data_IF_373858626204
#
_entry.id   IF_373858626204
#
_cell.length_a   1.000
_cell.length_b   1.000
_cell.length_c   1.000
_cell.angle_alpha   90.00
_cell.angle_beta   90.00
_cell.angle_gamma   90.00
#
_symmetry.space_group_name_H-M   'P 1'
#
loop_
_entity.id
_entity.type
_entity.pdbx_description
1 polymer ?
#
# COMPACT_ATOMS: atom_id res chain seq x y z
N UNK A 1 -9.48 19.58 8.38
CA UNK A 1 -8.03 19.09 7.84
C UNK A 1 -7.86 17.96 7.54
N UNK A 2 -7.49 17.46 6.32
CA UNK A 2 -7.52 16.23 5.68
C UNK A 2 -5.69 15.93 6.18
N UNK A 3 -6.25 15.10 6.90
CA UNK A 3 -5.26 13.90 6.89
C UNK A 3 -4.11 13.55 5.88
N UNK A 4 -3.06 14.10 5.72
CA UNK A 4 -2.17 13.81 4.19
C UNK A 4 -2.13 12.16 4.62
N UNK A 5 -2.52 11.39 3.93
CA UNK A 5 -2.24 10.14 4.26
C UNK A 5 -0.87 9.94 4.02
N UNK A 6 0.22 9.00 4.80
CA UNK A 6 1.58 8.85 4.01
C UNK A 6 1.46 7.75 2.89
N UNK A 7 0.97 6.81 2.74
CA UNK A 7 0.92 5.88 2.02
C UNK A 7 -0.78 6.12 0.73
N UNK A 8 -0.26 5.97 -0.29
CA UNK A 8 -1.37 5.75 -1.09
C UNK A 8 -1.84 4.29 -1.68
N UNK A 9 -1.58 3.22 -0.73
CA UNK A 9 -1.21 1.80 -1.59
C UNK A 9 -3.33 1.93 -1.66
N UNK A 10 -4.30 2.23 -1.19
CA UNK A 10 -5.55 2.08 -1.11
C UNK A 10 -6.28 2.64 -3.19
N UNK A 11 -5.24 3.36 -3.32
CA UNK A 11 -5.35 3.89 -4.56
C UNK A 11 -4.52 3.13 -5.68
N UNK A 12 -3.23 3.00 -5.78
CA UNK A 12 -2.32 2.14 -6.14
C UNK A 12 -3.03 0.57 -6.29
N UNK A 13 -3.69 -0.19 -5.20
CA UNK A 13 -4.41 -1.41 -5.33
C UNK A 13 -6.09 -0.96 -6.44
N UNK A 14 -6.69 0.18 -6.65
CA UNK A 14 -7.45 0.36 -7.23
C UNK A 14 -7.33 0.68 -8.84
N UNK A 15 -6.21 1.25 -8.98
CA UNK A 15 -5.49 1.53 -10.13
C UNK A 15 -5.29 -0.14 -10.60
N UNK A 16 -4.72 -0.85 -9.75
CA UNK A 16 -4.56 -1.84 -10.62
C UNK A 16 -5.37 -3.39 -10.54
N UNK A 17 -6.57 -2.13 -10.32
CA UNK A 17 -8.00 -3.17 -10.12
C UNK A 17 -8.15 -4.44 -8.91
N UNK A 18 -6.94 -4.62 -7.96
CA UNK A 18 -6.83 -5.91 -6.95
C UNK A 18 -7.33 -5.57 -5.56
N UNK A 19 -7.97 -5.99 -4.76
CA UNK A 19 -8.31 -6.63 -3.74
C UNK A 19 -7.38 -6.43 -2.39
N UNK A 20 -7.89 -5.82 -0.66
CA UNK A 20 -6.88 -6.10 -0.06
C UNK A 20 -6.20 -7.38 0.12
N UNK A 21 -7.36 -8.27 0.07
CA UNK A 21 -7.16 -9.42 -0.21
C UNK A 21 -6.22 -10.17 -0.45
N UNK A 22 -6.27 -10.23 -1.76
CA UNK A 22 -5.24 -10.19 -3.23
C UNK A 22 -3.82 -9.76 -2.61
N UNK A 23 -3.70 -8.62 -2.57
CA UNK A 23 -2.24 -8.20 -1.95
C UNK A 23 -1.64 -9.15 -0.59
N UNK A 24 -2.63 -8.99 0.45
CA UNK A 24 -2.11 -9.60 1.63
C UNK A 24 -1.75 -10.95 1.19
N UNK A 25 -2.68 -11.58 0.28
CA UNK A 25 -2.29 -13.12 -0.04
C UNK A 25 -1.11 -12.87 -0.77
N UNK A 26 0.03 -12.26 -1.54
CA UNK A 26 0.43 -11.99 -2.26
C UNK A 26 2.20 -12.02 -1.07
N UNK A 27 1.99 -11.19 -0.68
CA UNK A 27 3.34 -10.66 0.46
C UNK A 27 2.98 -11.70 1.98
N UNK A 28 2.39 -12.87 1.98
CA UNK A 28 1.91 -13.61 3.38
C UNK A 28 1.75 -12.72 4.23
N UNK A 29 0.57 -11.52 4.29
CA UNK A 29 -0.01 -10.89 5.64
C UNK A 29 -1.16 -11.29 5.83
N UNK A 30 -1.90 -10.96 7.41
CA UNK A 30 -3.18 -11.23 7.58
C UNK A 30 -4.00 -9.61 6.74
N UNK A 31 -4.84 -10.31 6.27
CA UNK A 31 -6.42 -9.12 5.76
C UNK A 31 -6.53 -7.79 6.44
N UNK A 32 -6.19 -8.06 7.46
CA UNK A 32 -6.42 -7.20 8.81
C UNK A 32 -5.22 -6.37 8.77
N UNK A 33 -3.50 -6.62 8.75
CA UNK A 33 -3.07 -5.69 9.08
C UNK A 33 -2.91 -5.45 7.37
N UNK A 34 -3.28 -5.91 6.94
CA UNK A 34 -3.06 -4.95 5.40
C UNK A 34 -4.14 -3.51 4.98
N UNK A 35 -5.35 -3.91 5.97
CA UNK A 35 -6.46 -3.26 5.80
C UNK A 35 -6.28 -1.61 6.73
N UNK A 36 -5.35 -2.17 7.94
CA UNK A 36 -4.58 -0.92 8.78
C UNK A 36 -3.82 -0.46 7.77
N UNK A 37 -2.95 -1.02 6.94
CA UNK A 37 -1.82 -0.25 5.90
C UNK A 37 -2.58 1.13 5.21
N UNK A 38 -3.93 0.38 4.32
CA UNK A 38 -4.93 1.06 3.27
C UNK A 38 -5.64 2.08 3.80
N UNK A 39 -5.83 1.93 5.14
CA UNK A 39 -6.50 2.93 6.10
C UNK A 39 -5.32 3.97 6.73
N UNK A 40 -4.24 3.54 6.20
CA UNK A 40 -2.85 4.53 6.94
C UNK A 40 -2.91 4.35 8.47
N UNK A 41 -4.13 3.85 9.37
CA UNK A 41 -3.66 3.16 10.75
C UNK A 41 -2.43 2.95 11.17
N UNK A 42 -1.81 2.22 10.42
CA UNK A 42 -0.18 1.44 10.42
C UNK A 42 0.07 1.57 9.18
N UNK A 43 1.93 1.88 8.80
CA UNK A 43 2.81 2.44 8.12
C UNK A 43 3.18 0.45 7.65
N UNK A 44 3.30 0.48 6.46
CA UNK A 44 3.88 -1.10 6.35
C UNK A 44 5.71 -0.45 6.70
N UNK A 45 6.35 -1.77 6.83
CA UNK A 45 7.79 -1.36 7.03
C UNK A 45 8.12 -0.93 5.21
N UNK A 46 9.81 -0.66 4.99
CA UNK A 46 10.13 -0.40 3.49
C UNK A 46 10.17 -2.05 2.79
N UNK A 47 10.54 -2.95 3.53
CA UNK A 47 10.93 -4.20 3.15
C UNK A 47 9.41 -4.23 2.53
N UNK A 48 7.98 -4.07 3.41
CA UNK A 48 6.88 -5.09 2.89
C UNK A 48 6.53 -3.77 1.53
N UNK A 49 6.39 -2.79 1.72
CA UNK A 49 6.56 -1.79 0.24
C UNK A 49 7.30 -1.96 -0.51
N UNK A 50 8.22 -2.76 -0.90
CA UNK A 50 8.90 -3.23 -1.75
C UNK A 50 8.56 -4.72 -2.54
N UNK A 51 8.15 -5.63 -1.38
CA UNK A 51 7.19 -6.61 -1.33
C UNK A 51 5.47 -6.16 -2.23
N UNK A 52 4.86 -5.34 -2.21
CA UNK A 52 3.69 -5.17 -2.57
C UNK A 52 4.29 -4.23 -3.85
N UNK A 53 4.94 -3.51 -4.03
CA UNK A 53 5.38 -2.57 -5.48
C UNK A 53 5.77 -4.21 -6.32
N UNK A 54 6.65 -5.03 -5.84
CA UNK A 54 7.29 -6.07 -7.03
C UNK A 54 5.37 -6.44 -6.92
N UNK A 55 4.82 -6.82 -5.94
CA UNK A 55 3.13 -7.54 -6.65
C UNK A 55 2.54 -7.03 -7.32
N UNK A 56 2.58 -5.50 -7.11
CA UNK A 56 1.84 -4.71 -8.12
C UNK A 56 2.45 -4.50 -9.80
N UNK A 57 3.79 -5.19 -9.16
CA UNK A 57 4.25 -3.98 -11.16
C UNK A 57 4.16 -2.93 -11.18
N UNK A 58 5.01 -2.20 -9.87
CA UNK A 58 5.07 -0.63 -9.88
C UNK A 58 6.39 -0.27 -9.27
N UNK A 59 6.46 1.21 -9.10
CA UNK A 59 7.73 1.67 -8.29
C UNK A 59 6.91 1.54 -6.56
N UNK A 60 8.30 1.51 -5.97
CA UNK A 60 7.84 1.79 -4.44
C UNK A 60 7.05 3.12 -4.45
N UNK A 61 7.91 4.07 -5.09
CA UNK A 61 7.66 5.33 -5.10
C UNK A 61 6.11 5.25 -4.97
N UNK A 62 5.61 5.02 -5.91
CA UNK A 62 4.02 4.94 -6.52
C UNK A 62 2.99 4.45 -5.08
N UNK A 63 3.59 3.84 -4.16
CA UNK A 63 2.81 3.45 -3.30
C UNK A 63 2.67 4.85 -1.81
N UNK A 64 3.68 5.64 -2.05
CA UNK A 64 4.07 6.25 -0.97
C UNK A 64 3.39 8.29 -1.96
N UNK A 65 3.03 8.79 -0.65
CA UNK A 65 2.42 10.32 -0.91
C UNK A 65 3.88 11.40 -1.48
N UNK A 66 4.17 11.81 -2.31
CA UNK A 66 5.39 12.70 -2.32
C UNK A 66 5.25 13.91 -1.70
N UNK A 67 5.87 14.79 -1.56
CA UNK A 67 6.35 15.26 0.17
C UNK A 67 6.17 16.54 -0.74
N UNK A 68 6.62 16.94 -1.95
CA UNK A 68 7.11 18.09 -3.05
C UNK A 68 6.99 17.29 -4.10
N UNK A 69 6.71 18.09 -5.13
CA UNK A 69 6.81 17.74 -6.80
C UNK A 69 7.89 17.68 -7.00
#
# INVERSE_FOLDING_TARGET
MEEQSLNRIRVALAEKNKSNKWLAEQIGVSVITMSRWVNNRMQPSLDQLVKMAKALDIDVTELINRTKE
#
